data_IF_825614183657
#
_entry.id   IF_825614183657
#
_cell.length_a   1.000
_cell.length_b   1.000
_cell.length_c   1.000
_cell.angle_alpha   90.00
_cell.angle_beta   90.00
_cell.angle_gamma   90.00
#
_symmetry.space_group_name_H-M   'P 1'
#
loop_
_entity.id
_entity.type
_entity.pdbx_description
1 polymer ?
#
# COMPACT_ATOMS: atom_id res chain seq x y z
N UNK A 1 8.96 10.53 -26.04
CA UNK A 1 7.84 9.05 -25.16
C UNK A 1 7.89 8.49 -26.73
N UNK A 2 8.64 6.68 -26.53
CA UNK A 2 7.96 6.25 -27.57
C UNK A 2 6.69 4.85 -26.70
N UNK A 3 5.71 5.27 -27.23
CA UNK A 3 4.40 4.44 -27.15
C UNK A 3 5.01 3.00 -27.45
N UNK A 4 4.98 2.26 -26.62
CA UNK A 4 5.20 0.86 -26.35
C UNK A 4 3.95 0.25 -27.04
N UNK A 5 3.72 -0.44 -28.10
CA UNK A 5 2.60 -0.73 -28.70
C UNK A 5 2.07 -1.50 -27.87
N UNK A 6 0.71 -1.46 -27.72
CA UNK A 6 -0.76 -1.83 -26.76
C UNK A 6 -0.31 -3.44 -26.84
N UNK A 7 -0.03 -3.87 -28.04
CA UNK A 7 0.44 -5.50 -27.80
C UNK A 7 1.56 -6.03 -26.82
N UNK A 8 2.64 -5.00 -26.64
CA UNK A 8 3.88 -5.47 -25.92
C UNK A 8 3.13 -4.76 -24.21
N UNK A 9 2.33 -3.79 -24.05
CA UNK A 9 1.90 -3.64 -22.89
C UNK A 9 1.08 -4.55 -22.10
N UNK A 10 0.32 -5.57 -23.07
CA UNK A 10 -0.44 -6.26 -22.86
C UNK A 10 0.69 -7.93 -22.35
N UNK A 11 1.51 -8.05 -23.62
CA UNK A 11 2.26 -8.87 -23.02
C UNK A 11 3.28 -9.01 -22.05
N UNK A 12 3.67 -7.35 -21.39
CA UNK A 12 4.24 -7.51 -20.24
C UNK A 12 3.33 -7.66 -18.38
N UNK A 13 2.12 -8.10 -18.97
CA UNK A 13 0.58 -7.77 -18.41
C UNK A 13 0.20 -6.48 -17.77
N UNK A 14 0.65 -5.16 -18.06
CA UNK A 14 0.40 -4.05 -17.66
C UNK A 14 -1.13 -3.80 -17.85
N UNK A 15 -1.77 -4.49 -18.83
CA UNK A 15 -3.59 -4.46 -18.62
C UNK A 15 -3.88 -5.33 -18.12
N UNK A 16 -3.28 -6.09 -17.36
CA UNK A 16 -3.91 -7.36 -16.09
C UNK A 16 -3.50 -6.34 -15.15
N UNK A 17 -2.22 -5.49 -14.45
CA UNK A 17 -2.37 -4.63 -13.79
C UNK A 17 -2.70 -3.38 -13.19
N UNK A 18 -3.30 -2.49 -14.40
CA UNK A 18 -4.58 -1.67 -14.66
C UNK A 18 -5.92 -2.82 -13.98
N UNK A 19 -5.92 -3.80 -14.48
CA UNK A 19 -7.76 -4.41 -14.51
C UNK A 19 -7.00 -4.71 -12.79
N UNK A 20 -6.36 -5.32 -12.32
CA UNK A 20 -6.48 -5.70 -11.07
C UNK A 20 -6.62 -4.23 -9.98
N UNK A 21 -5.89 -3.30 -10.68
CA UNK A 21 -6.41 -1.75 -9.22
C UNK A 21 -7.46 -1.59 -9.70
N UNK A 22 -8.22 -2.03 -11.48
CA UNK A 22 -9.94 -1.05 -10.91
C UNK A 22 -10.47 -2.21 -10.14
N UNK A 23 -10.22 -3.41 -10.50
CA UNK A 23 -10.91 -4.02 -9.87
C UNK A 23 -11.19 -4.19 -8.23
N UNK A 24 -9.78 -3.72 -7.28
CA UNK A 24 -9.61 -3.47 -6.26
C UNK A 24 -10.16 -2.35 -5.93
N UNK A 25 -10.64 -1.61 -6.90
CA UNK A 25 -11.73 0.02 -6.55
C UNK A 25 -12.90 -0.36 -6.32
N UNK A 26 -12.93 -1.11 -7.55
CA UNK A 26 -14.59 -1.75 -7.30
C UNK A 26 -14.95 -2.38 -6.33
N UNK A 27 -14.12 -3.30 -5.91
CA UNK A 27 -14.22 -4.34 -4.48
C UNK A 27 -14.88 -3.44 -3.36
N UNK A 28 -13.92 -2.21 -3.38
CA UNK A 28 -14.35 -1.04 -2.17
C UNK A 28 -15.74 -0.22 -2.32
N UNK A 29 -15.69 -0.12 -3.64
CA UNK A 29 -17.03 0.51 -4.25
C UNK A 29 -17.88 -0.03 -3.37
N UNK A 30 -18.39 -1.56 -4.18
CA UNK A 30 -19.17 -2.77 -3.87
C UNK A 30 -19.55 -3.23 -2.38
N UNK A 31 -18.82 -3.10 -1.59
CA UNK A 31 -19.04 -4.13 -0.43
C UNK A 31 -18.72 -3.01 0.44
N UNK A 32 -18.21 -1.78 0.16
CA UNK A 32 -18.63 -0.64 1.61
C UNK A 32 -17.55 -0.70 2.52
N UNK A 33 -16.25 0.16 2.49
CA UNK A 33 -16.02 0.47 3.67
C UNK A 33 -15.98 1.90 4.39
N UNK A 34 -16.72 2.22 3.90
CA UNK A 34 -17.61 3.66 3.69
C UNK A 34 -17.66 4.52 2.55
N UNK A 35 -18.05 5.68 2.35
CA UNK A 35 -18.08 6.28 1.13
C UNK A 35 -16.53 6.67 0.79
N UNK A 36 -16.55 6.56 -0.44
CA UNK A 36 -14.80 6.18 -1.11
C UNK A 36 -14.91 8.07 -1.65
N UNK A 37 -13.98 8.64 -1.29
CA UNK A 37 -13.88 9.93 -1.20
C UNK A 37 -13.15 10.27 -2.25
N UNK A 38 -11.97 9.31 -2.76
CA UNK A 38 -11.31 9.76 -3.58
C UNK A 38 -10.25 8.12 -3.78
N UNK A 39 -10.11 8.36 -5.20
CA UNK A 39 -9.55 7.17 -5.76
C UNK A 39 -8.02 7.39 -6.33
N UNK A 40 -6.42 7.41 -6.39
CA UNK A 40 -5.99 8.30 -7.15
C UNK A 40 -4.91 6.56 -7.52
N UNK A 41 -4.37 6.77 -8.87
CA UNK A 41 -3.50 5.71 -9.16
C UNK A 41 -2.25 6.03 -9.56
N UNK A 42 -1.00 5.66 -9.43
CA UNK A 42 0.38 5.85 -9.55
C UNK A 42 0.76 7.09 -8.96
N UNK A 43 0.83 6.88 -7.38
CA UNK A 43 0.87 8.34 -7.03
C UNK A 43 2.06 7.93 -6.25
N UNK A 44 3.56 9.66 -6.48
CA UNK A 44 4.66 9.70 -5.86
C UNK A 44 4.79 9.99 -4.41
N UNK A 45 5.16 9.42 -4.12
CA UNK A 45 5.78 9.94 -2.81
C UNK A 45 7.27 9.85 -2.48
N UNK A 46 7.73 11.05 -1.49
CA UNK A 46 9.13 11.00 -1.42
C UNK A 46 9.93 10.58 0.06
N UNK A 47 10.75 9.95 -0.40
CA UNK A 47 11.63 9.65 0.96
C UNK A 47 13.26 10.07 1.09
N UNK A 48 13.27 11.10 1.49
CA UNK A 48 15.18 11.67 0.91
C UNK A 48 15.24 11.57 -0.49
N UNK A 49 16.18 11.04 -1.52
CA UNK A 49 16.34 11.08 -2.31
C UNK A 49 15.71 9.97 -3.03
N UNK A 50 14.94 9.23 -2.73
CA UNK A 50 14.43 8.06 -3.35
C UNK A 50 12.73 8.43 -3.61
N UNK A 51 12.27 8.09 -4.87
CA UNK A 51 10.68 7.89 -4.61
C UNK A 51 10.34 6.48 -4.93
N UNK A 52 8.80 6.76 -3.78
CA UNK A 52 8.05 5.61 -3.92
C UNK A 52 7.09 5.57 -5.13
N UNK A 53 6.15 4.67 -5.43
CA UNK A 53 5.30 4.90 -6.17
C UNK A 53 4.36 3.93 -5.65
N UNK A 54 2.50 4.42 -4.93
CA UNK A 54 2.03 3.75 -5.01
C UNK A 54 1.29 3.26 -5.59
N UNK A 55 0.43 1.72 -6.66
CA UNK A 55 -0.17 1.50 -7.71
C UNK A 55 -1.39 2.11 -7.42
N UNK A 56 -2.47 2.51 -5.94
CA UNK A 56 -3.26 3.43 -5.84
C UNK A 56 -3.26 3.66 -4.23
N UNK A 57 -4.35 4.39 -4.20
CA UNK A 57 -4.31 5.33 -2.72
C UNK A 57 -5.92 5.35 -2.88
N UNK A 58 -6.51 5.15 -1.70
CA UNK A 58 -7.76 4.91 -1.65
C UNK A 58 -8.44 6.04 -0.12
N UNK A 59 -8.99 6.94 -0.21
CA UNK A 59 -10.03 7.95 0.99
C UNK A 59 -11.11 7.36 0.43
N UNK A 60 -11.72 7.44 2.35
CA UNK A 60 -12.77 6.76 2.47
C UNK A 60 -13.29 7.31 3.64
N UNK A 61 -14.87 7.58 3.77
CA UNK A 61 -15.60 8.27 4.86
C UNK A 61 -15.90 6.93 5.91
N UNK A 62 -14.77 7.56 6.83
CA UNK A 62 -15.38 6.40 8.25
C UNK A 62 -15.79 7.12 9.36
N UNK A 63 -17.03 7.83 9.12
CA UNK A 63 -18.22 8.20 9.75
C UNK A 63 -17.75 9.74 10.06
N UNK A 64 -17.43 10.89 9.75
CA UNK A 64 -16.89 11.73 9.92
C UNK A 64 -15.42 12.11 10.32
N UNK A 65 -14.54 10.72 9.15
CA UNK A 65 -12.92 10.96 9.75
C UNK A 65 -12.34 10.05 8.45
N UNK A 66 -11.72 11.05 7.34
CA UNK A 66 -11.25 10.19 6.28
C UNK A 66 -10.26 9.43 6.58
N UNK A 67 -10.41 8.31 6.59
CA UNK A 67 -9.20 6.85 6.37
C UNK A 67 -8.63 7.30 5.03
N UNK A 68 -7.30 6.79 5.39
CA UNK A 68 -6.48 6.47 3.64
C UNK A 68 -5.73 5.37 4.00
N UNK A 69 -5.85 4.57 2.68
CA UNK A 69 -4.78 3.67 2.40
C UNK A 69 -4.17 3.26 1.23
N UNK A 70 -2.53 3.36 1.30
CA UNK A 70 -1.74 3.26 0.07
C UNK A 70 -2.11 1.60 -0.09
N UNK A 71 -2.07 1.43 -1.48
CA UNK A 71 -2.09 -0.11 -2.15
C UNK A 71 -0.95 0.07 -3.45
N UNK A 72 -0.48 -1.13 -2.91
CA UNK A 72 0.20 -1.89 -3.22
C UNK A 72 -0.43 -3.51 -4.22
N UNK A 73 0.05 -3.29 -5.60
CA UNK A 73 -0.48 -4.74 -6.07
C UNK A 73 0.78 -5.30 -6.07
N UNK A 74 0.83 -6.53 -5.87
CA UNK A 74 1.97 -7.93 -6.21
C UNK A 74 0.98 -9.29 -6.97
N UNK A 75 1.98 -9.28 -8.19
CA UNK A 75 1.29 -10.68 -9.17
C UNK A 75 1.52 -11.95 -8.25
N UNK A 76 2.15 -11.94 -7.22
CA UNK A 76 2.38 -13.41 -6.18
C UNK A 76 4.07 -13.60 -7.23
N UNK A 77 4.65 -13.23 -8.08
CA UNK A 77 5.58 -13.34 -8.97
C UNK A 77 7.15 -12.74 -8.51
N UNK A 78 6.65 -11.76 -7.92
CA UNK A 78 7.60 -10.42 -7.30
C UNK A 78 8.68 -11.22 -6.33
N UNK A 79 9.86 -11.24 -6.43
CA UNK A 79 11.03 -11.70 -6.04
C UNK A 79 10.45 -11.15 -3.94
N UNK A 80 10.53 -12.42 -3.01
CA UNK A 80 10.24 -12.28 -1.44
C UNK A 80 11.20 -10.65 -0.72
N UNK A 81 12.30 -10.79 -1.19
CA UNK A 81 13.13 -9.19 -0.59
C UNK A 81 12.59 -8.40 -1.20
N UNK A 82 12.29 -8.54 -2.50
CA UNK A 82 11.66 -6.75 -3.33
C UNK A 82 10.78 -6.86 -2.72
N UNK A 83 9.74 -7.47 -2.06
CA UNK A 83 8.50 -7.39 -1.41
C UNK A 83 8.57 -6.93 -0.18
N UNK A 84 9.78 -7.28 0.47
CA UNK A 84 10.22 -7.07 2.03
C UNK A 84 10.79 -5.85 2.14
N UNK A 85 11.48 -5.36 0.93
CA UNK A 85 12.05 -3.97 0.78
C UNK A 85 11.17 -2.83 0.19
N UNK A 86 10.02 -3.16 -0.45
CA UNK A 86 8.95 -2.16 -0.65
C UNK A 86 8.20 -1.83 0.81
N UNK A 87 7.88 -2.69 1.55
CA UNK A 87 7.57 -2.59 2.73
C UNK A 87 8.15 -2.24 3.56
N UNK A 88 9.53 -2.41 3.74
CA UNK A 88 10.68 -1.10 4.78
C UNK A 88 10.48 0.25 4.07
N UNK A 89 10.52 0.32 2.95
CA UNK A 89 10.46 1.60 2.56
C UNK A 89 9.17 2.28 2.40
N UNK A 90 7.90 1.79 2.61
CA UNK A 90 6.77 2.65 2.97
C UNK A 90 7.04 2.52 4.43
N UNK A 91 7.13 1.66 5.53
CA UNK A 91 7.78 1.57 6.98
C UNK A 91 8.52 3.19 6.92
N UNK A 92 9.37 3.04 6.99
CA UNK A 92 10.54 4.19 6.84
C UNK A 92 9.89 5.38 6.28
N UNK A 93 8.95 5.85 5.38
CA UNK A 93 8.61 6.86 4.50
C UNK A 93 7.93 7.26 5.79
N UNK A 94 6.47 6.11 6.42
CA UNK A 94 5.62 6.70 7.75
C UNK A 94 6.54 7.35 8.88
N UNK A 95 7.35 6.78 9.38
CA UNK A 95 8.12 7.07 10.37
C UNK A 95 8.91 8.62 10.09
N UNK A 96 9.38 8.71 8.95
CA UNK A 96 10.31 9.61 8.43
C UNK A 96 9.40 10.98 8.54
N UNK A 97 10.16 11.63 9.54
CA UNK A 97 10.05 13.20 9.61
C UNK A 97 11.21 14.45 9.73
N UNK A 98 10.50 15.63 9.09
CA UNK A 98 11.64 16.43 8.83
C UNK A 98 11.92 17.64 9.74
N UNK A 99 12.87 18.10 10.29
CA UNK A 99 12.80 18.92 11.29
C UNK A 99 12.54 20.37 10.86
N UNK A 100 11.60 20.70 11.53
CA UNK A 100 11.27 22.32 11.46
C UNK A 100 11.58 23.25 12.46
N UNK A 101 12.15 24.48 12.02
CA UNK A 101 13.03 25.33 12.39
C UNK A 101 14.53 25.83 12.08
N UNK A 102 15.05 26.46 12.73
CA UNK A 102 16.31 27.02 12.96
C UNK A 102 17.43 25.80 13.27
N UNK A 103 18.17 24.94 12.37
CA UNK A 103 19.44 24.48 12.76
C UNK A 103 20.03 24.90 14.09
N UNK A 104 20.28 24.10 15.23
CA UNK A 104 20.59 24.61 16.42
C UNK A 104 19.57 25.12 17.78
N UNK A 105 18.71 24.73 17.44
CA UNK A 105 17.03 24.87 18.73
C UNK A 105 16.62 24.13 18.71
N UNK A 106 15.64 23.71 19.91
CA UNK A 106 14.71 22.66 20.05
C UNK A 106 13.55 23.38 19.34
N UNK A 107 13.53 22.44 17.65
CA UNK A 107 12.69 22.57 16.69
C UNK A 107 11.62 21.47 16.74
N UNK A 108 10.13 21.63 16.20
CA UNK A 108 9.37 20.91 15.93
C UNK A 108 9.70 19.83 15.04
N UNK A 109 9.27 18.74 14.95
CA UNK A 109 9.14 17.90 13.91
C UNK A 109 7.90 17.75 13.08
N UNK A 110 7.79 17.58 11.75
CA UNK A 110 6.70 16.89 10.93
C UNK A 110 7.06 16.11 10.32
N UNK A 111 5.81 15.20 10.26
CA UNK A 111 5.85 13.70 9.88
C UNK A 111 5.63 14.13 7.98
N UNK A 112 6.41 13.34 7.29
CA UNK A 112 6.25 13.82 5.72
C UNK A 112 5.21 13.10 5.22
N UNK A 113 4.52 12.14 5.46
CA UNK A 113 3.31 11.59 5.05
C UNK A 113 2.32 12.74 4.71
N UNK A 114 2.04 13.73 5.98
CA UNK A 114 1.68 14.56 5.81
C UNK A 114 1.05 16.01 4.58
N UNK A 115 1.98 15.88 4.35
CA UNK A 115 2.20 16.69 2.88
C UNK A 115 1.84 16.22 1.80
N UNK A 116 0.87 14.65 2.09
CA UNK A 116 -0.13 13.58 0.68
C UNK A 116 -1.00 13.91 1.16
N UNK A 117 -1.19 13.71 2.69
CA UNK A 117 -2.44 13.37 3.22
C UNK A 117 -2.19 14.07 4.58
N UNK A 118 -3.17 15.14 4.91
CA UNK A 118 -3.50 15.87 5.64
C UNK A 118 -4.76 15.79 6.76
N UNK A 119 -5.09 14.07 6.81
CA UNK A 119 -5.62 13.72 7.69
C UNK A 119 -4.92 13.64 9.10
N UNK A 120 -5.88 13.14 10.56
CA UNK A 120 -5.06 12.94 11.69
C UNK A 120 -4.24 11.72 11.88
N UNK A 121 -4.38 10.80 10.68
CA UNK A 121 -3.45 9.33 10.76
C UNK A 121 -2.59 9.58 9.57
N UNK A 122 -1.79 8.29 9.83
CA UNK A 122 -0.63 8.18 8.83
C UNK A 122 -1.34 6.67 8.23
N UNK A 123 -1.76 6.92 6.45
CA UNK A 123 -1.99 6.14 6.21
C UNK A 123 -1.79 4.19 5.94
N UNK A 124 -2.69 3.55 6.06
CA UNK A 124 -2.26 1.91 6.31
C UNK A 124 -1.77 1.66 4.82
N UNK A 125 -0.66 0.71 4.56
CA UNK A 125 -0.55 -0.09 3.80
C UNK A 125 -1.54 -1.31 3.31
N UNK A 126 -1.88 -1.74 2.28
CA UNK A 126 -2.94 -2.75 1.63
C UNK A 126 -1.75 -3.42 0.29
N UNK A 127 -1.78 -4.73 0.82
CA UNK A 127 -0.86 -5.43 -0.44
C UNK A 127 -2.14 -6.63 -0.74
N UNK A 128 -2.35 -6.33 -2.18
CA UNK A 128 -3.27 -7.15 -2.78
C UNK A 128 -2.30 -8.44 -3.64
N UNK A 129 -2.40 -9.19 -3.49
CA UNK A 129 -2.32 -10.34 -4.37
C UNK A 129 -3.05 -10.65 -5.55
N UNK A 130 -2.19 -10.89 -6.47
CA UNK A 130 -3.45 -11.05 -7.83
C UNK A 130 -2.75 -12.20 -8.03
N UNK A 131 -4.02 -13.30 -8.71
CA UNK A 131 -3.59 -14.75 -9.05
C UNK A 131 -2.68 -16.02 -7.80
N UNK A 132 -3.29 -15.36 -6.76
CA UNK A 132 -3.11 -16.46 -5.75
C UNK A 132 -4.14 -16.39 -4.87
N UNK A 133 -4.39 -17.81 -4.13
CA UNK A 133 -5.30 -18.44 -2.90
C UNK A 133 -5.19 -18.02 -1.63
N UNK A 134 -6.00 -17.84 -0.89
CA UNK A 134 -5.70 -17.42 0.62
C UNK A 134 -4.69 -18.06 0.89
N UNK A 135 -4.44 -19.47 0.75
CA UNK A 135 -3.25 -20.52 1.16
C UNK A 135 -1.98 -20.14 0.60
N UNK A 136 -1.78 -19.56 -0.70
CA UNK A 136 -0.57 -19.10 -1.12
C UNK A 136 -0.08 -18.07 -0.60
N UNK A 137 -0.88 -16.66 -0.45
CA UNK A 137 -1.32 -15.93 0.24
C UNK A 137 -0.50 -16.22 2.03
N UNK A 138 -1.11 -17.18 2.52
CA UNK A 138 -0.30 -17.18 4.13
C UNK A 138 0.95 -17.88 3.70
N UNK A 139 1.13 -18.86 3.00
CA UNK A 139 2.49 -19.44 2.56
C UNK A 139 3.35 -18.46 2.24
N UNK A 140 3.16 -17.49 1.34
CA UNK A 140 4.25 -16.12 1.08
C UNK A 140 4.16 -15.00 2.11
N UNK A 141 3.34 -14.90 2.84
CA UNK A 141 3.22 -13.94 4.04
C UNK A 141 4.35 -15.05 5.19
N UNK A 142 4.25 -15.91 5.61
CA UNK A 142 5.12 -16.62 6.12
C UNK A 142 6.70 -17.24 5.89
N UNK A 143 6.91 -16.96 4.68
CA UNK A 143 8.28 -16.54 4.13
C UNK A 143 8.54 -15.73 4.15
N UNK A 144 8.05 -14.59 4.01
CA UNK A 144 7.92 -12.90 3.98
C UNK A 144 8.51 -12.36 5.98
N UNK A 145 8.05 -12.95 6.51
CA UNK A 145 8.43 -12.85 7.71
C UNK A 145 9.46 -12.59 8.14
N UNK A 146 10.58 -13.63 8.22
CA UNK A 146 11.77 -13.49 8.59
C UNK A 146 13.30 -12.34 7.59
N UNK A 147 12.25 -11.74 6.70
CA UNK A 147 12.67 -10.92 5.89
C UNK A 147 12.39 -9.82 6.30
N UNK A 148 10.96 -9.26 6.70
CA UNK A 148 11.05 -8.24 7.81
C UNK A 148 11.32 -8.40 9.36
N UNK A 149 11.45 -9.21 9.80
CA UNK A 149 12.49 -9.17 10.62
C UNK A 149 13.50 -8.90 10.71
N UNK A 150 14.59 -9.75 9.37
CA UNK A 150 15.62 -9.16 9.54
C UNK A 150 15.91 -7.29 9.36
N UNK A 151 15.01 -6.85 8.60
CA UNK A 151 14.81 -5.62 8.07
C UNK A 151 14.40 -4.73 9.64
N UNK A 152 14.02 -5.10 10.32
CA UNK A 152 13.06 -4.36 11.69
C UNK A 152 12.00 -3.72 11.31
N UNK A 153 11.26 -4.06 10.28
CA UNK A 153 10.57 -3.84 10.11
C UNK A 153 9.14 -3.97 11.03
N UNK A 154 9.09 -5.00 11.82
CA UNK A 154 8.19 -5.29 12.70
C UNK A 154 8.35 -4.85 13.75
N UNK A 155 9.50 -3.97 13.83
CA UNK A 155 9.57 -3.37 15.19
C UNK A 155 8.53 -1.76 14.60
N UNK A 156 8.21 -1.66 13.80
CA UNK A 156 7.96 -0.16 13.30
C UNK A 156 6.36 -0.19 13.35
N UNK A 157 5.66 1.30 13.72
CA UNK A 157 4.35 0.89 14.28
C UNK A 157 3.60 2.12 13.74
N UNK A 158 4.30 2.93 12.73
CA UNK A 158 3.55 4.23 12.09
C UNK A 158 2.88 3.72 11.20
N UNK A 159 2.49 2.62 10.76
CA UNK A 159 1.69 2.01 9.69
C UNK A 159 1.64 0.70 9.79
N UNK A 160 0.56 0.40 9.94
CA UNK A 160 0.01 -0.95 9.90
C UNK A 160 -0.39 -1.40 8.78
N UNK A 161 0.46 -2.45 7.92
CA UNK A 161 0.42 -3.55 6.75
C UNK A 161 -0.58 -4.82 6.67
N UNK A 162 -1.38 -4.50 5.69
CA UNK A 162 -2.02 -5.71 5.60
C UNK A 162 -1.84 -6.01 4.46
N UNK A 163 -2.12 -7.70 4.11
CA UNK A 163 -2.60 -8.57 2.83
C UNK A 163 -3.95 -8.95 2.26
N UNK A 164 -3.88 -9.31 1.30
CA UNK A 164 -5.18 -9.94 0.90
C UNK A 164 -4.74 -10.32 -0.60
N UNK A 165 -5.72 -11.30 -1.21
CA UNK A 165 -5.79 -11.50 -2.46
C UNK A 165 -6.56 -11.01 -3.25
N UNK A 166 -6.93 -10.66 -4.62
CA UNK A 166 -7.45 -9.66 -5.47
C UNK A 166 -8.88 -10.59 -5.35
N UNK A 167 -9.07 -11.97 -5.46
CA UNK A 167 -10.34 -12.82 -5.06
C UNK A 167 -11.01 -12.86 -3.98
N UNK A 168 -10.20 -12.41 -3.08
CA UNK A 168 -10.86 -12.40 -1.46
C UNK A 168 -11.40 -11.63 -1.14
N UNK A 169 -10.69 -10.03 -2.16
CA UNK A 169 -11.18 -8.81 -1.80
C UNK A 169 -12.38 -8.38 -2.57
N UNK A 170 -12.56 -8.98 -4.04
CA UNK A 170 -13.74 -9.07 -5.07
C UNK A 170 -15.18 -10.09 -4.16
N UNK A 171 -14.81 -10.57 -3.70
CA UNK A 171 -16.09 -11.81 -2.81
C UNK A 171 -16.72 -11.37 -1.59
N UNK A 172 -15.63 -10.48 -0.72
CA UNK A 172 -15.98 -10.22 0.44
C UNK A 172 -15.92 -8.82 1.02
N UNK A 173 -14.85 -8.13 0.04
CA UNK A 173 -14.93 -6.41 0.39
C UNK A 173 -14.25 -6.45 1.20
N UNK A 174 -13.63 -5.41 1.07
CA UNK A 174 -12.47 -4.71 2.04
C UNK A 174 -12.32 -4.40 3.77
N UNK A 175 -14.06 -4.67 4.21
CA UNK A 175 -15.06 -4.89 5.74
C UNK A 175 -14.91 -5.43 6.16
N UNK A 176 -14.73 -6.93 5.26
CA UNK A 176 -14.79 -8.66 5.35
C UNK A 176 -13.79 -8.87 6.84
N UNK A 177 -14.71 -9.53 7.85
CA UNK A 177 -13.72 -9.85 8.72
C UNK A 177 -12.85 -10.81 8.46
N UNK A 178 -12.56 -11.82 7.60
CA UNK A 178 -11.94 -12.52 7.34
C UNK A 178 -10.70 -12.05 5.91
N UNK A 179 -10.70 -10.43 6.05
CA UNK A 179 -10.30 -10.15 4.20
C UNK A 179 -8.79 -10.12 4.18
N UNK A 180 -8.42 -9.73 5.49
CA UNK A 180 -6.82 -9.00 5.87
C UNK A 180 -6.83 -10.23 6.59
N UNK A 181 -5.14 -10.64 5.94
CA UNK A 181 -4.27 -10.73 7.02
C UNK A 181 -3.08 -9.61 7.14
N UNK A 182 -2.70 -9.51 8.53
CA UNK A 182 -2.29 -8.45 9.42
C UNK A 182 -0.85 -9.00 9.69
N UNK A 183 0.19 -8.09 8.76
CA UNK A 183 2.28 -8.88 8.11
C UNK A 183 2.52 -7.72 9.45
N UNK A 184 2.57 -6.40 9.53
CA UNK A 184 2.90 -5.54 10.58
C UNK A 184 1.87 -4.67 11.29
#
# INVERSE_FOLDING_TARGET
PRAATGEAALRGGLAAHALAVTTTALSCVRHGLGPITGWDVEVEHRLERRRLTADATVRFDTGGRIGVRVVELDRATMPLQRLAAKIELWTRWAEHRIHEGPRHLIGSSRAVWRDHYPGPDCPGLWVVLTGADPAALRRRIDRLRPELHAMRVLDRRAMGVHATTLDVLAEHGPAGASTWTRIV
#
